data_IF_195931492681
#
_entry.id   IF_195931492681
#
_cell.length_a   1.000
_cell.length_b   1.000
_cell.length_c   1.000
_cell.angle_alpha   90.00
_cell.angle_beta   90.00
_cell.angle_gamma   90.00
#
_symmetry.space_group_name_H-M   'P 1'
#
loop_
_entity.id
_entity.type
_entity.pdbx_description
1 polymer ?
#
# COMPACT_ATOMS: atom_id res chain seq x y z
N UNK A 1 10.18 9.21 6.09
CA UNK A 1 10.20 8.95 4.05
C UNK A 1 8.47 8.60 4.49
N UNK A 2 7.70 9.30 2.91
CA UNK A 2 6.50 9.45 3.11
C UNK A 2 5.76 9.05 1.99
N UNK A 3 4.91 7.78 1.45
CA UNK A 3 4.28 7.04 0.29
C UNK A 3 2.74 6.61 0.66
N UNK A 4 2.60 6.98 -0.34
CA UNK A 4 1.39 6.86 -0.78
C UNK A 4 0.69 6.11 -1.96
N UNK A 5 -0.04 5.20 -1.01
CA UNK A 5 -0.64 3.49 -1.80
C UNK A 5 -2.08 3.83 -2.04
N UNK A 6 -2.46 3.15 -3.55
CA UNK A 6 -3.77 3.00 -3.83
C UNK A 6 -3.90 1.66 -4.27
N UNK A 7 -4.73 1.04 -4.10
CA UNK A 7 -5.23 -0.53 -4.78
C UNK A 7 -4.06 -0.94 -6.06
N UNK A 8 -3.31 -1.05 -6.01
CA UNK A 8 -2.14 -1.46 -6.54
C UNK A 8 -1.15 -1.93 -5.40
N UNK A 9 -1.46 -3.58 -5.39
CA UNK A 9 -0.52 -4.47 -4.44
C UNK A 9 0.86 -4.53 -5.24
N UNK A 10 0.70 -4.90 -6.32
CA UNK A 10 1.86 -5.30 -6.94
C UNK A 10 2.84 -3.84 -6.75
N UNK A 11 2.60 -2.70 -7.39
CA UNK A 11 3.09 -1.89 -7.45
C UNK A 11 3.72 -1.57 -6.09
N UNK A 12 2.99 -1.59 -4.99
CA UNK A 12 3.24 -1.10 -3.46
C UNK A 12 4.58 -2.33 -2.77
N UNK A 13 4.36 -3.46 -3.43
CA UNK A 13 5.44 -4.91 -2.96
C UNK A 13 7.11 -4.20 -3.16
N UNK A 14 6.78 -3.64 -4.59
CA UNK A 14 8.33 -3.28 -5.46
C UNK A 14 8.71 -1.89 -4.47
N UNK A 15 7.74 -1.39 -4.28
CA UNK A 15 8.04 0.20 -3.75
C UNK A 15 9.01 -0.50 -2.55
N UNK A 16 7.77 -0.91 -1.52
CA UNK A 16 8.53 -2.03 -0.26
C UNK A 16 9.47 -2.20 -0.35
N UNK A 17 9.90 -3.52 -1.28
CA UNK A 17 10.70 -4.04 -1.45
C UNK A 17 12.40 -2.80 -1.85
N UNK A 18 11.98 -1.90 -2.53
CA UNK A 18 12.87 -1.10 -2.64
C UNK A 18 13.26 -0.07 -1.32
N UNK A 19 12.64 0.08 -0.40
CA UNK A 19 12.50 0.97 0.75
C UNK A 19 13.24 0.25 1.92
N UNK A 20 12.87 -1.64 1.91
CA UNK A 20 13.64 -2.41 3.21
C UNK A 20 14.92 -2.41 3.37
N UNK A 21 16.23 -2.46 2.38
CA UNK A 21 17.00 -2.46 2.69
C UNK A 21 17.94 -0.65 2.91
N UNK A 22 16.89 0.12 2.99
CA UNK A 22 17.37 1.37 3.27
C UNK A 22 16.99 1.57 5.32
N UNK A 23 16.11 1.01 5.49
CA UNK A 23 15.95 0.39 7.32
C UNK A 23 15.18 2.03 7.58
N UNK A 24 14.10 2.48 7.02
CA UNK A 24 14.21 4.19 7.75
C UNK A 24 13.65 3.31 8.83
N UNK A 25 13.62 4.65 9.92
CA UNK A 25 13.61 5.09 11.44
C UNK A 25 11.95 4.84 11.69
N UNK A 26 11.58 5.65 10.63
CA UNK A 26 10.17 5.83 10.47
C UNK A 26 9.50 6.06 8.84
N UNK A 27 8.85 5.23 8.54
CA UNK A 27 7.72 5.50 7.20
C UNK A 27 6.40 5.38 7.33
N UNK A 28 5.94 6.82 6.79
CA UNK A 28 4.98 7.21 6.88
C UNK A 28 3.79 6.17 5.30
N UNK A 29 2.58 5.60 5.60
CA UNK A 29 2.13 5.16 4.60
C UNK A 29 0.55 5.51 4.53
N UNK A 30 0.19 6.55 3.71
CA UNK A 30 -1.14 6.87 3.21
C UNK A 30 -1.85 6.07 2.41
N UNK A 31 -3.09 5.37 2.93
CA UNK A 31 -3.90 4.66 2.07
C UNK A 31 -4.95 5.11 2.05
N UNK A 32 -5.58 5.32 0.48
CA UNK A 32 -7.61 5.60 0.53
C UNK A 32 -8.35 3.84 0.80
N UNK A 33 -9.08 4.25 1.54
CA UNK A 33 -10.62 3.06 1.57
C UNK A 33 -11.38 2.68 0.14
N UNK A 34 -12.07 1.45 0.35
CA UNK A 34 -12.50 1.20 -1.07
C UNK A 34 -13.26 2.47 -0.74
N UNK A 35 -13.95 2.56 -2.09
CA UNK A 35 -15.12 3.15 -2.64
C UNK A 35 -16.44 2.35 -2.77
N UNK A 36 -16.99 2.58 -2.14
CA UNK A 36 -18.67 1.56 -2.13
C UNK A 36 -19.32 1.64 -3.42
N UNK A 37 -19.27 2.88 -4.51
CA UNK A 37 -20.16 2.72 -5.55
C UNK A 37 -19.13 1.99 -6.52
N UNK A 38 -17.66 1.74 -6.41
CA UNK A 38 -16.76 0.77 -7.49
C UNK A 38 -16.60 -0.44 -6.99
N UNK A 39 -17.37 -1.74 -7.57
CA UNK A 39 -17.11 -3.31 -7.55
C UNK A 39 -15.39 -3.64 -7.63
N UNK A 40 -15.38 -4.38 -6.77
CA UNK A 40 -14.29 -5.19 -6.72
C UNK A 40 -12.68 -4.04 -5.99
N UNK A 41 -13.41 -3.15 -5.39
CA UNK A 41 -12.49 -2.35 -4.54
C UNK A 41 -12.17 -3.05 -3.29
N UNK A 42 -13.19 -3.25 -2.78
CA UNK A 42 -13.32 -3.99 -1.59
C UNK A 42 -12.56 -5.12 -1.08
N UNK A 43 -12.14 -5.79 -2.37
CA UNK A 43 -10.81 -7.28 -2.12
C UNK A 43 -9.56 -6.55 -2.28
N UNK A 44 -9.41 -5.42 -3.08
CA UNK A 44 -8.25 -4.96 -3.24
C UNK A 44 -7.28 -3.86 -2.65
N UNK A 45 -8.33 -3.37 -1.52
CA UNK A 45 -7.94 -2.40 -0.69
C UNK A 45 -7.26 -3.19 0.59
N UNK A 46 -7.82 -4.62 0.88
CA UNK A 46 -7.06 -5.37 2.23
C UNK A 46 -5.97 -6.00 1.43
N UNK A 47 -6.04 -6.24 0.05
CA UNK A 47 -5.19 -7.04 -0.33
C UNK A 47 -3.48 -6.17 -0.62
N UNK A 48 -3.84 -4.27 -0.44
CA UNK A 48 -3.09 -3.42 -0.58
C UNK A 48 -2.19 -3.52 1.02
N UNK A 49 -3.11 -3.58 2.00
CA UNK A 49 -2.91 -3.59 3.57
C UNK A 49 -2.06 -4.38 3.57
N UNK A 50 -2.17 -5.64 3.23
CA UNK A 50 -1.19 -6.97 3.84
C UNK A 50 0.16 -6.56 3.34
N UNK A 51 0.52 -5.65 2.45
CA UNK A 51 1.53 -5.41 1.76
C UNK A 51 2.76 -4.72 2.52
N UNK A 52 1.90 -3.90 3.81
CA UNK A 52 2.59 -3.49 5.33
C UNK A 52 2.72 -3.89 6.03
N UNK A 53 2.32 -4.84 6.28
CA UNK A 53 2.56 -6.09 7.56
C UNK A 53 4.05 -6.36 6.97
#
# INVERSE_FOLDING_TARGET
>A
MHTIAWRRPHTLRQVIGAIRPVAPTCLFVACDGPNPERPGEAEKVPATREVMA
#
